data_IF_373233771312
#
_entry.id   IF_373233771312
#
_cell.length_a   1.000
_cell.length_b   1.000
_cell.length_c   1.000
_cell.angle_alpha   90.00
_cell.angle_beta   90.00
_cell.angle_gamma   90.00
#
_symmetry.space_group_name_H-M   'P 1'
#
loop_
_entity.id
_entity.type
_entity.pdbx_description
1 polymer ?
#
# COMPACT_ATOMS: atom_id res chain seq x y z
N UNK A 1 -2.60 29.13 -15.93
CA UNK A 1 -2.55 28.30 -14.17
C UNK A 1 -2.31 26.78 -14.64
N UNK A 2 -1.20 26.02 -14.41
CA UNK A 2 -1.33 24.62 -14.93
C UNK A 2 -2.95 23.77 -14.38
N UNK A 3 -3.48 22.78 -14.90
CA UNK A 3 -4.76 22.67 -14.54
C UNK A 3 -4.31 21.19 -13.95
N UNK A 4 -3.62 20.72 -13.41
CA UNK A 4 -2.94 19.40 -12.78
C UNK A 4 -2.18 19.63 -11.54
N UNK A 5 -2.32 18.63 -10.88
CA UNK A 5 -1.58 18.66 -9.56
C UNK A 5 -0.05 18.74 -9.86
N UNK A 6 0.70 18.94 -8.93
CA UNK A 6 1.97 19.34 -8.78
C UNK A 6 2.96 18.01 -8.66
N UNK A 7 2.60 16.96 -8.05
CA UNK A 7 3.03 15.50 -8.05
C UNK A 7 2.15 14.54 -7.76
N UNK A 8 1.92 13.38 -8.24
CA UNK A 8 0.44 12.24 -8.34
C UNK A 8 1.65 11.32 -7.51
N UNK A 9 1.13 10.48 -6.38
CA UNK A 9 1.89 9.51 -6.02
C UNK A 9 0.66 7.98 -5.69
N UNK A 10 1.51 6.73 -6.74
CA UNK A 10 0.49 5.55 -7.08
C UNK A 10 0.62 4.94 -5.08
N UNK A 11 -0.26 4.68 -5.02
CA UNK A 11 -0.40 4.17 -3.56
C UNK A 11 -0.39 2.59 -3.17
N UNK A 12 -1.99 2.88 -4.50
CA UNK A 12 -2.60 1.01 -4.74
C UNK A 12 -2.24 0.62 -6.00
N UNK A 13 -1.68 1.23 -7.00
CA UNK A 13 -2.08 0.27 -8.01
C UNK A 13 -1.53 -0.96 -7.76
N UNK A 14 -1.65 -1.86 -7.24
CA UNK A 14 -1.30 -3.15 -6.50
C UNK A 14 -3.08 -3.78 -6.87
N UNK A 15 -3.95 -2.54 -6.43
CA UNK A 15 -4.88 -3.15 -5.86
C UNK A 15 -6.04 -2.80 -7.20
N UNK A 16 -5.17 -1.97 -8.39
CA UNK A 16 -6.01 -2.04 -9.67
C UNK A 16 -7.26 -3.33 -9.83
N UNK A 17 -6.26 -4.62 -10.01
CA UNK A 17 -7.15 -5.37 -10.76
C UNK A 17 -8.49 -6.14 -9.78
N UNK A 18 -8.00 -5.65 -8.48
CA UNK A 18 -9.05 -6.12 -7.47
C UNK A 18 -10.71 -5.08 -6.81
N UNK A 19 -10.77 -4.12 -8.31
CA UNK A 19 -11.59 -2.37 -7.76
C UNK A 19 -13.04 -2.97 -7.43
N UNK A 20 -13.56 -4.36 -7.98
CA UNK A 20 -14.81 -5.34 -8.23
C UNK A 20 -14.87 -5.76 -6.51
N UNK A 21 -13.65 -6.64 -6.01
CA UNK A 21 -13.87 -7.10 -4.62
C UNK A 21 -14.09 -6.16 -3.92
N UNK A 22 -12.95 -4.48 -3.59
CA UNK A 22 -12.99 -3.74 -3.01
C UNK A 22 -13.96 -2.74 -3.19
N UNK A 23 -15.16 -2.63 -4.25
CA UNK A 23 -16.54 -2.44 -4.30
C UNK A 23 -17.42 -3.41 -3.61
N UNK A 24 -17.41 -4.53 -3.57
CA UNK A 24 -18.36 -5.29 -2.83
C UNK A 24 -18.22 -5.28 -1.41
N UNK A 25 -16.78 -5.54 -0.70
CA UNK A 25 -16.54 -5.30 0.47
C UNK A 25 -16.63 -4.07 0.87
N UNK A 26 -17.06 -2.65 0.54
CA UNK A 26 -17.26 -1.87 0.73
C UNK A 26 -16.05 -1.00 1.32
N UNK A 27 -14.72 -1.64 1.18
CA UNK A 27 -13.48 -1.01 1.48
C UNK A 27 -12.84 -0.23 0.13
N UNK A 28 -13.59 -0.08 -0.96
CA UNK A 28 -12.98 1.24 -2.00
C UNK A 28 -13.56 2.77 -1.20
N UNK A 29 -14.41 2.93 -0.39
CA UNK A 29 -14.79 3.76 0.72
C UNK A 29 -13.99 4.09 1.85
N UNK A 30 -13.37 3.59 1.97
CA UNK A 30 -12.15 3.65 2.93
C UNK A 30 -11.54 5.42 2.27
N UNK A 31 -11.56 5.27 3.65
CA UNK A 31 -10.51 6.99 4.14
C UNK A 31 -9.31 6.62 4.83
N UNK A 32 -7.92 6.85 3.88
CA UNK A 32 -6.95 6.72 4.01
C UNK A 32 -6.51 8.43 4.38
N UNK A 33 -5.91 8.45 5.69
CA UNK A 33 -4.98 9.86 5.94
C UNK A 33 -3.94 10.34 5.00
N UNK A 34 -3.49 11.18 4.64
CA UNK A 34 -2.02 11.46 4.88
C UNK A 34 -1.33 12.77 5.31
N UNK A 35 0.03 12.81 6.26
CA UNK A 35 0.43 13.14 6.82
C UNK A 35 1.66 14.18 5.33
N UNK A 36 2.29 14.94 6.34
CA UNK A 36 3.59 15.44 5.41
C UNK A 36 4.40 15.87 6.71
N UNK A 37 6.07 15.50 6.76
CA UNK A 37 7.04 15.98 7.07
C UNK A 37 7.00 17.18 7.72
N UNK A 38 7.89 17.49 9.03
CA UNK A 38 7.77 18.59 9.57
C UNK A 38 8.80 19.77 8.90
N UNK A 39 9.69 18.89 8.17
CA UNK A 39 10.56 19.52 7.10
C UNK A 39 10.08 19.71 5.43
N UNK A 40 9.33 19.26 4.72
CA UNK A 40 8.20 19.36 3.95
C UNK A 40 8.86 18.58 2.91
N UNK A 41 9.66 17.62 2.80
CA UNK A 41 10.62 16.71 1.92
C UNK A 41 9.48 15.01 1.93
N UNK A 42 8.62 15.15 2.31
CA UNK A 42 8.55 13.49 2.62
C UNK A 42 6.30 13.69 2.93
N UNK A 43 6.09 12.82 2.28
CA UNK A 43 4.56 12.28 2.38
C UNK A 43 4.65 10.81 2.77
N UNK A 44 3.70 10.59 3.71
CA UNK A 44 3.37 9.29 4.51
C UNK A 44 1.57 9.29 4.39
N UNK A 45 1.37 8.19 4.12
CA UNK A 45 -0.10 7.29 3.30
C UNK A 45 -0.40 6.34 4.10
N UNK A 46 -1.15 5.21 4.85
CA UNK A 46 -1.44 4.46 4.93
C UNK A 46 -2.06 3.47 4.21
N UNK A 47 -2.21 2.60 4.00
CA UNK A 47 -2.98 1.13 3.59
C UNK A 47 -3.37 -0.12 3.68
N UNK A 48 -3.77 -0.80 3.07
CA UNK A 48 -4.35 -2.07 3.68
C UNK A 48 -3.22 -2.87 4.50
N UNK A 49 -3.55 -3.93 4.64
CA UNK A 49 -2.92 -4.95 5.58
C UNK A 49 -1.85 -4.68 6.66
N UNK A 50 -2.31 -3.69 6.91
CA UNK A 50 -1.49 -2.49 8.02
C UNK A 50 0.16 -2.05 7.38
N UNK A 51 0.05 -1.43 6.25
CA UNK A 51 1.19 -1.24 5.42
C UNK A 51 0.97 0.26 5.64
N UNK A 52 2.19 1.02 5.57
CA UNK A 52 1.92 2.69 5.37
C UNK A 52 3.23 2.80 3.93
N UNK A 53 2.55 3.87 3.48
CA UNK A 53 4.18 4.37 2.48
C UNK A 53 4.46 5.68 2.48
N UNK A 54 6.06 5.99 2.60
CA UNK A 54 6.46 7.14 2.22
C UNK A 54 7.17 7.49 1.39
N UNK A 55 6.52 8.63 0.71
CA UNK A 55 7.30 9.16 -0.53
C UNK A 55 7.57 10.40 -0.07
N UNK A 56 9.49 10.63 -1.15
CA UNK A 56 9.83 11.67 -1.54
C UNK A 56 9.08 13.00 -2.34
N UNK A 57 8.98 13.82 -1.80
CA UNK A 57 8.46 15.21 -2.41
C UNK A 57 8.85 16.24 -3.32
N UNK A 58 10.60 15.54 -3.37
CA UNK A 58 11.26 16.35 -4.26
C UNK A 58 10.66 16.17 -5.98
N UNK A 59 11.10 17.00 -6.90
CA UNK A 59 10.98 16.62 -8.54
C UNK A 59 11.95 15.43 -8.96
N UNK A 60 11.20 14.81 -9.50
CA UNK A 60 11.44 13.54 -10.20
C UNK A 60 11.99 12.36 -8.85
N UNK A 61 11.34 12.86 -7.50
CA UNK A 61 12.09 11.82 -6.94
C UNK A 61 11.25 10.26 -6.92
N UNK A 62 12.14 9.12 -6.71
CA UNK A 62 11.49 7.78 -6.98
C UNK A 62 11.24 6.82 -5.67
N UNK A 63 11.64 7.83 -4.22
CA UNK A 63 12.20 7.50 -3.38
C UNK A 63 10.40 7.11 -2.81
N UNK A 64 10.16 5.99 -2.78
CA UNK A 64 9.46 5.16 -2.40
C UNK A 64 9.27 3.77 -1.14
N UNK A 65 8.84 4.19 0.21
CA UNK A 65 9.44 3.11 1.05
C UNK A 65 7.99 2.62 1.43
N UNK A 66 7.71 1.00 1.70
CA UNK A 66 6.43 0.69 2.11
C UNK A 66 6.69 -0.27 3.34
N UNK A 67 6.16 0.07 4.55
CA UNK A 67 6.45 -0.17 5.95
C UNK A 67 5.32 -1.07 6.27
N UNK A 68 5.19 -2.22 6.94
CA UNK A 68 4.50 -2.98 8.06
C UNK A 68 4.42 -2.47 9.56
N UNK A 69 3.01 -1.87 10.02
CA UNK A 69 3.08 -1.80 11.42
C UNK A 69 2.37 -2.90 12.15
N UNK A 70 3.45 -3.61 12.43
CA UNK A 70 3.11 -4.86 13.44
C UNK A 70 3.97 -4.78 14.56
N UNK A 71 3.36 -5.77 15.52
CA UNK A 71 4.51 -6.35 16.70
C UNK A 71 5.89 -6.80 16.35
N UNK A 72 6.12 -7.12 15.52
CA UNK A 72 7.39 -8.19 14.91
C UNK A 72 8.76 -6.66 13.86
N UNK A 73 9.36 -5.95 14.50
CA UNK A 73 9.58 -5.06 13.79
C UNK A 73 10.55 -5.70 12.55
N UNK A 74 11.21 -6.97 12.52
CA UNK A 74 11.86 -7.85 11.89
C UNK A 74 11.47 -8.22 10.92
N UNK A 75 10.07 -8.50 10.71
CA UNK A 75 9.18 -8.88 9.57
C UNK A 75 9.27 -7.79 8.47
N UNK A 76 10.53 -7.78 7.18
CA UNK A 76 10.32 -6.60 6.49
C UNK A 76 10.07 -8.39 5.39
N UNK A 77 8.69 -7.79 4.82
CA UNK A 77 8.38 -8.48 3.56
C UNK A 77 9.26 -8.34 2.89
N UNK A 78 9.95 -9.06 1.88
CA UNK A 78 10.71 -8.93 1.00
C UNK A 78 10.36 -8.67 -0.05
N UNK A 79 10.34 -7.60 -0.76
CA UNK A 79 9.72 -7.39 -1.83
C UNK A 79 10.63 -7.66 -3.23
N UNK A 80 10.16 -8.78 -3.51
CA UNK A 80 10.63 -10.17 -4.44
C UNK A 80 10.46 -9.05 -5.54
N UNK A 81 11.70 -8.70 -6.40
CA UNK A 81 11.50 -8.05 -7.66
C UNK A 81 10.61 -8.50 -8.78
N UNK A 82 9.67 -7.85 -9.34
CA UNK A 82 8.76 -8.61 -10.38
C UNK A 82 9.52 -8.94 -10.96
N UNK A 83 8.93 -10.52 -11.08
CA UNK A 83 10.14 -11.39 -12.43
C UNK A 83 8.97 -10.56 -13.58
N UNK A 84 9.96 -10.54 -14.37
CA UNK A 84 8.75 -10.44 -16.17
C UNK A 84 8.34 -11.49 -16.24
N UNK A 85 7.49 -10.72 -16.77
CA UNK A 85 6.41 -12.33 -16.67
C UNK A 85 6.54 -12.98 -18.49
N UNK A 86 7.09 -14.30 -18.17
CA UNK A 86 7.56 -14.29 -19.85
C UNK A 86 6.04 -14.93 -19.88
N UNK A 87 6.00 -14.44 -21.36
CA UNK A 87 4.56 -14.99 -22.21
C UNK A 87 5.10 -16.26 -22.48
N UNK A 88 4.51 -17.57 -22.12
CA UNK A 88 4.47 -18.31 -22.59
C UNK A 88 2.92 -18.89 -23.14
N UNK A 89 3.33 -19.13 -24.85
CA UNK A 89 1.80 -19.34 -25.57
C UNK A 89 1.27 -20.61 -25.17
N UNK A 90 0.00 -20.87 -25.48
CA UNK A 90 -0.99 -21.14 -26.48
C UNK A 90 -0.82 -22.76 -25.66
N UNK A 91 -1.95 -23.44 -25.34
CA UNK A 91 -2.61 -24.79 -25.93
C UNK A 91 -3.82 -24.65 -25.08
N UNK A 92 -4.52 -25.41 -25.30
CA UNK A 92 -6.70 -24.85 -24.98
C UNK A 92 -7.53 -26.10 -24.90
N UNK A 93 -7.71 -26.05 -23.85
CA UNK A 93 -9.34 -27.18 -22.97
C UNK A 93 -9.17 -26.83 -21.85
N UNK A 94 -11.20 -25.93 -21.93
CA UNK A 94 -12.39 -27.09 -22.00
C UNK A 94 -12.34 -26.86 -20.47
N UNK A 95 -13.40 -26.38 -19.51
CA UNK A 95 -14.15 -26.75 -18.44
C UNK A 95 -13.44 -27.23 -16.89
N UNK A 96 -13.83 -26.69 -16.10
CA UNK A 96 -15.17 -25.94 -15.45
C UNK A 96 -15.20 -25.13 -14.40
N UNK A 97 -15.89 -24.77 -13.98
CA UNK A 97 -16.73 -23.59 -12.90
C UNK A 97 -16.32 -23.95 -11.29
N UNK A 98 -15.76 -22.43 -11.13
CA UNK A 98 -15.20 -22.72 -9.38
C UNK A 98 -14.81 -21.25 -8.72
N UNK A 99 -15.45 -20.36 -8.74
CA UNK A 99 -15.37 -19.22 -8.10
C UNK A 99 -14.70 -19.10 -6.90
N UNK A 100 -12.91 -19.17 -6.60
CA UNK A 100 -12.26 -18.90 -5.95
C UNK A 100 -12.10 -17.71 -6.21
N UNK A 101 -13.22 -16.62 -5.95
CA UNK A 101 -12.27 -15.03 -5.69
C UNK A 101 -11.26 -14.50 -4.71
N UNK A 102 -10.80 -15.71 -4.47
CA UNK A 102 -9.21 -15.19 -3.70
C UNK A 102 -8.07 -15.01 -4.61
N UNK A 103 -8.26 -13.81 -5.26
CA UNK A 103 -7.29 -13.77 -5.96
C UNK A 103 -5.75 -13.91 -5.18
N UNK A 104 -4.97 -14.67 -5.28
CA UNK A 104 -3.69 -14.40 -4.62
C UNK A 104 -2.64 -12.90 -4.76
N UNK A 105 -1.66 -12.72 -4.10
CA UNK A 105 -0.34 -12.27 -4.40
C UNK A 105 0.10 -12.61 -5.27
N UNK A 106 1.39 -11.99 -5.60
CA UNK A 106 2.44 -12.74 -6.44
C UNK A 106 3.12 -13.35 -5.67
N UNK A 107 3.06 -13.81 -4.57
CA UNK A 107 3.52 -15.25 -3.48
C UNK A 107 2.17 -16.09 -2.79
N UNK A 108 1.17 -16.25 -3.37
CA UNK A 108 0.18 -16.96 -2.93
C UNK A 108 -0.77 -16.61 -1.50
N UNK A 109 -0.12 -15.12 -1.21
CA UNK A 109 -1.38 -14.82 0.20
C UNK A 109 -2.44 -14.05 -0.70
N UNK A 110 -3.24 -14.27 0.39
CA UNK A 110 -4.87 -13.46 -0.21
C UNK A 110 -4.50 -12.14 0.50
N UNK A 111 -5.13 -11.49 -0.10
CA UNK A 111 -5.22 -9.60 0.25
C UNK A 111 -5.91 -9.64 1.59
N UNK A 112 -5.66 -9.27 2.85
CA UNK A 112 -6.19 -9.20 3.97
C UNK A 112 -6.70 -7.10 3.62
N UNK A 113 -7.63 -7.06 3.04
CA UNK A 113 -8.47 -5.52 3.39
C UNK A 113 -9.33 -5.60 4.70
N UNK A 114 -9.06 -6.79 5.42
CA UNK A 114 -9.77 -6.06 7.17
C UNK A 114 -9.09 -5.33 8.48
N UNK A 115 -7.28 -5.41 7.58
CA UNK A 115 -6.14 -4.65 8.30
C UNK A 115 -5.81 -4.14 7.38
N UNK A 116 -6.04 -2.50 8.07
CA UNK A 116 -5.95 -1.30 7.57
C UNK A 116 -5.28 -0.10 8.38
N UNK A 117 -4.43 0.65 7.81
CA UNK A 117 -3.77 1.74 8.45
C UNK A 117 -4.34 2.73 8.00
N UNK A 118 -5.74 3.30 8.55
CA UNK A 118 -6.36 4.60 8.26
C UNK A 118 -5.32 6.06 8.84
N UNK A 119 -5.05 5.90 9.81
CA UNK A 119 -4.76 6.62 10.58
C UNK A 119 -3.15 7.57 10.54
N UNK A 120 -2.67 8.21 10.77
CA UNK A 120 -1.17 8.37 11.40
C UNK A 120 -0.41 9.73 11.25
N UNK A 121 0.19 10.27 11.82
CA UNK A 121 1.00 11.65 12.44
C UNK A 121 2.24 11.58 12.09
N UNK A 122 2.40 12.77 11.59
CA UNK A 122 4.37 13.09 11.72
C UNK A 122 3.97 14.33 12.55
N UNK A 123 5.47 13.83 13.24
CA UNK A 123 5.78 15.02 14.29
C UNK A 123 6.17 16.06 13.32
N UNK A 124 5.93 17.01 13.81
CA UNK A 124 5.85 18.36 13.22
C UNK A 124 7.58 19.33 13.18
N UNK A 125 8.47 18.63 13.99
CA UNK A 125 9.90 19.31 14.16
C UNK A 125 10.58 18.11 14.22
N UNK A 126 10.15 16.88 15.18
CA UNK A 126 11.36 15.81 14.90
C UNK A 126 10.92 14.61 13.72
N UNK A 127 12.01 13.99 13.65
CA UNK A 127 11.92 12.73 12.58
C UNK A 127 10.86 11.43 13.05
N UNK A 128 9.80 11.70 13.64
CA UNK A 128 9.28 10.60 14.60
C UNK A 128 7.61 10.71 13.54
N UNK A 129 7.03 9.37 13.04
CA UNK A 129 5.90 8.99 12.97
C UNK A 129 5.22 8.26 13.68
N UNK A 130 4.02 9.01 13.67
CA UNK A 130 3.31 7.67 14.90
C UNK A 130 1.94 7.04 13.89
N UNK A 131 1.65 5.65 13.88
CA UNK A 131 0.52 4.97 13.04
C UNK A 131 -0.44 3.65 13.99
N UNK A 132 -1.58 4.64 14.01
CA UNK A 132 -2.34 3.17 14.46
C UNK A 132 -2.88 2.21 13.67
N UNK A 133 -2.42 1.50 14.02
CA UNK A 133 -2.69 -0.45 13.39
C UNK A 133 -3.46 -1.15 14.65
N UNK A 134 -4.10 -2.24 14.40
CA UNK A 134 -4.09 -3.54 14.76
C UNK A 134 -4.65 -3.67 16.40
N UNK A 135 -5.26 -2.41 17.47
CA UNK A 135 -5.24 -2.01 18.33
C UNK A 135 -4.37 -1.25 18.88
N UNK A 136 -3.03 -1.11 18.13
CA UNK A 136 -1.96 -0.56 19.05
C UNK A 136 -1.22 0.71 18.18
N UNK A 137 -0.65 1.25 18.81
CA UNK A 137 0.19 2.60 18.42
C UNK A 137 1.24 1.92 17.96
N UNK A 138 1.97 2.05 16.97
CA UNK A 138 3.09 2.42 16.88
C UNK A 138 4.05 3.82 16.48
N UNK A 139 5.57 3.68 16.79
CA UNK A 139 6.12 5.19 16.97
C UNK A 139 7.14 4.56 16.15
N UNK A 140 8.05 5.33 15.15
CA UNK A 140 8.72 4.99 14.20
C UNK A 140 9.85 6.35 14.07
N UNK A 141 10.78 6.01 14.32
CA UNK A 141 11.85 7.00 14.06
C UNK A 141 12.11 7.27 12.13
N UNK A 142 12.23 7.88 11.55
CA UNK A 142 12.01 8.00 9.91
C UNK A 142 13.04 8.46 9.36
#
# INVERSE_FOLDING_TARGET
MESGPVATFQVHEYLRPRLCDLYENDSIFDKFECCLSGDGLRVATGSYSNLFRVFGCSEGSTEATTLEASKNPMRRQVQNPSRPSRSLGSLPRVLRRGADTSGTDANGNAFDFTTKLLHLAWHPTENSLACAASNSLYMYYA
#
